data_IF_313916540384
#
_entry.id   IF_313916540384
#
_cell.length_a   1.000
_cell.length_b   1.000
_cell.length_c   1.000
_cell.angle_alpha   90.00
_cell.angle_beta   90.00
_cell.angle_gamma   90.00
#
_symmetry.space_group_name_H-M   'P 1'
#
loop_
_entity.id
_entity.type
_entity.pdbx_description
1 polymer ?
#
# COMPACT_ATOMS: atom_id res chain seq x y z
N UNK A 1 -10.82 73.07 -50.39
CA UNK A 1 -11.43 71.65 -50.01
C UNK A 1 -10.59 70.28 -50.59
N UNK A 2 -9.86 69.68 -49.86
CA UNK A 2 -9.25 68.40 -50.71
C UNK A 2 -10.19 67.41 -50.40
N UNK A 3 -10.56 66.49 -51.85
CA UNK A 3 -11.10 65.09 -52.10
C UNK A 3 -10.57 64.02 -51.07
N UNK A 4 -11.42 63.42 -50.09
CA UNK A 4 -11.10 62.10 -49.38
C UNK A 4 -11.12 61.11 -49.92
N UNK A 5 -9.82 60.22 -50.04
CA UNK A 5 -9.49 59.16 -50.99
C UNK A 5 -10.56 57.85 -50.53
N UNK A 6 -10.39 56.93 -51.44
CA UNK A 6 -11.75 56.10 -51.25
C UNK A 6 -11.07 54.95 -50.30
N UNK A 7 -12.38 54.46 -49.68
CA UNK A 7 -12.33 53.40 -48.61
C UNK A 7 -11.72 52.01 -49.34
N UNK A 8 -10.68 51.42 -48.60
CA UNK A 8 -10.55 49.88 -49.17
C UNK A 8 -11.28 48.94 -49.09
N UNK A 9 -11.50 47.83 -50.20
CA UNK A 9 -12.31 47.12 -50.41
C UNK A 9 -12.15 45.73 -49.05
N UNK A 10 -13.98 45.49 -49.15
CA UNK A 10 -13.60 44.45 -47.88
C UNK A 10 -12.63 43.03 -48.51
N UNK A 11 -12.31 42.26 -47.20
CA UNK A 11 -11.62 41.35 -46.69
C UNK A 11 -12.39 40.16 -48.07
N UNK A 12 -11.80 39.84 -48.55
CA UNK A 12 -11.97 38.33 -49.24
C UNK A 12 -12.42 37.27 -48.46
N UNK A 13 -13.28 36.30 -48.53
CA UNK A 13 -13.80 35.26 -47.70
C UNK A 13 -12.34 34.48 -47.68
N UNK A 14 -12.01 34.00 -46.54
CA UNK A 14 -10.99 32.95 -46.20
C UNK A 14 -11.63 31.67 -46.13
N UNK A 15 -11.32 31.07 -47.48
CA UNK A 15 -11.77 29.32 -47.63
C UNK A 15 -11.49 28.42 -46.24
N UNK A 16 -12.14 28.45 -45.78
CA UNK A 16 -12.08 27.22 -44.56
C UNK A 16 -11.36 26.57 -45.17
N UNK A 17 -10.14 25.82 -44.90
CA UNK A 17 -9.43 24.54 -44.56
C UNK A 17 -10.28 23.56 -44.59
N UNK A 18 -10.02 22.28 -45.41
CA UNK A 18 -10.88 21.06 -45.11
C UNK A 18 -10.41 20.38 -43.84
N UNK A 19 -12.05 19.92 -42.69
CA UNK A 19 -11.33 19.47 -41.59
C UNK A 19 -10.22 18.39 -41.97
N UNK A 20 -8.87 18.37 -41.83
CA UNK A 20 -8.02 17.26 -41.69
C UNK A 20 -8.36 17.05 -40.50
N UNK A 21 -8.36 15.17 -40.20
CA UNK A 21 -8.52 14.95 -39.16
C UNK A 21 -7.45 14.75 -38.14
N UNK A 22 -7.32 15.17 -36.68
CA UNK A 22 -6.05 15.06 -35.95
C UNK A 22 -5.20 14.21 -36.38
N UNK A 23 -3.81 14.48 -36.39
CA UNK A 23 -2.93 13.31 -37.02
C UNK A 23 -2.81 12.20 -35.49
N UNK A 24 -2.82 11.20 -36.21
CA UNK A 24 -2.47 9.83 -35.89
C UNK A 24 -1.70 9.86 -35.27
N UNK A 25 -1.67 9.98 -33.48
CA UNK A 25 -0.46 9.77 -33.07
C UNK A 25 -0.10 8.15 -32.90
N UNK A 26 1.06 8.32 -33.58
CA UNK A 26 1.98 6.98 -34.18
C UNK A 26 2.09 6.42 -32.79
N UNK A 27 1.80 4.94 -32.23
CA UNK A 27 2.23 4.08 -31.35
C UNK A 27 3.21 4.57 -30.85
N UNK A 28 3.66 5.32 -29.66
CA UNK A 28 4.81 5.23 -29.07
C UNK A 28 5.70 4.07 -29.03
N UNK A 29 6.60 4.07 -30.01
CA UNK A 29 7.56 3.20 -29.97
C UNK A 29 8.18 2.17 -28.95
N UNK A 30 8.08 1.32 -28.41
CA UNK A 30 8.49 0.55 -27.13
C UNK A 30 9.60 0.95 -26.43
N UNK A 31 10.19 1.92 -26.92
CA UNK A 31 11.34 2.61 -26.60
C UNK A 31 11.47 3.51 -25.29
N UNK A 32 9.90 4.01 -24.84
CA UNK A 32 10.52 4.86 -24.11
C UNK A 32 9.60 4.78 -22.72
N UNK A 33 9.16 3.00 -22.24
CA UNK A 33 8.79 2.54 -21.17
C UNK A 33 10.48 1.62 -20.40
N UNK A 34 11.01 1.92 -20.07
CA UNK A 34 12.19 1.57 -19.79
C UNK A 34 12.18 1.44 -18.34
N UNK A 35 10.87 2.01 -17.77
CA UNK A 35 10.51 1.37 -16.45
C UNK A 35 8.90 1.00 -16.64
N UNK A 36 8.87 -0.49 -16.15
CA UNK A 36 7.84 -1.00 -15.66
C UNK A 36 6.67 -0.25 -15.11
N UNK A 37 5.62 -0.63 -15.30
CA UNK A 37 4.52 -0.56 -14.16
C UNK A 37 2.94 -0.52 -15.17
N UNK A 38 1.90 -0.84 -14.46
CA UNK A 38 0.28 -1.03 -14.92
C UNK A 38 0.14 0.33 -15.35
N UNK A 39 -0.47 0.13 -17.03
CA UNK A 39 -1.26 1.27 -17.44
C UNK A 39 -2.41 0.92 -17.05
N UNK A 40 -3.01 2.14 -16.74
CA UNK A 40 -4.70 2.46 -15.85
C UNK A 40 -5.23 3.43 -16.53
N UNK A 41 -6.49 3.39 -17.02
CA UNK A 41 -7.34 4.41 -17.27
C UNK A 41 -8.41 4.44 -16.29
N UNK A 42 -9.14 5.80 -16.74
CA UNK A 42 -10.24 5.56 -15.61
C UNK A 42 -11.30 6.10 -16.97
N UNK A 43 -12.93 6.07 -16.70
CA UNK A 43 -13.57 5.60 -18.00
C UNK A 43 -14.70 7.30 -17.33
N UNK A 44 -14.98 7.83 -18.28
CA UNK A 44 -16.27 9.08 -17.39
C UNK A 44 -17.39 7.63 -17.36
N UNK A 45 -17.91 7.92 -15.50
CA UNK A 45 -18.72 6.74 -15.18
C UNK A 45 -20.11 7.21 -16.14
N UNK A 46 -21.12 6.17 -15.78
CA UNK A 46 -22.52 6.01 -16.29
C UNK A 46 -23.67 6.91 -15.78
N UNK A 47 -24.05 7.84 -15.98
CA UNK A 47 -24.97 8.21 -14.73
C UNK A 47 -26.44 7.44 -15.65
N UNK A 48 -27.16 6.84 -14.20
CA UNK A 48 -28.50 5.85 -14.53
C UNK A 48 -29.67 6.58 -13.79
N UNK A 49 -30.38 7.33 -14.80
CA UNK A 49 -31.42 8.48 -14.59
C UNK A 49 -30.84 9.74 -15.39
N UNK A 50 -32.27 10.14 -15.15
CA UNK A 50 -32.52 11.39 -15.83
C UNK A 50 -32.09 12.78 -14.85
N UNK A 51 -31.85 12.99 -13.76
CA UNK A 51 -31.19 13.80 -13.00
C UNK A 51 -30.18 14.86 -13.39
N UNK A 52 -30.50 16.16 -13.74
CA UNK A 52 -29.75 16.98 -14.70
C UNK A 52 -28.66 17.27 -13.35
N UNK A 53 -29.44 17.46 -12.06
CA UNK A 53 -28.10 18.44 -10.85
C UNK A 53 -27.33 16.92 -10.28
N UNK A 54 -27.05 15.69 -11.34
CA UNK A 54 -25.80 14.96 -10.92
C UNK A 54 -25.20 14.73 -11.80
N UNK A 55 -25.89 15.42 -13.30
CA UNK A 55 -24.42 15.28 -14.81
C UNK A 55 -22.97 15.46 -14.13
N UNK A 56 -22.47 16.60 -13.23
CA UNK A 56 -21.00 16.70 -12.63
C UNK A 56 -20.93 15.69 -11.75
N UNK A 57 -21.18 14.84 -11.44
CA UNK A 57 -21.16 13.66 -10.28
C UNK A 57 -20.21 13.00 -11.25
N UNK A 58 -20.64 12.03 -12.08
CA UNK A 58 -19.76 11.53 -12.86
C UNK A 58 -18.37 11.93 -13.69
N UNK A 59 -18.41 12.50 -14.41
CA UNK A 59 -16.74 13.56 -14.73
C UNK A 59 -16.28 13.60 -13.47
N UNK A 60 -16.61 14.34 -12.49
CA UNK A 60 -15.79 14.99 -11.27
C UNK A 60 -15.34 13.37 -10.30
N UNK A 61 -16.05 12.41 -9.97
CA UNK A 61 -15.63 11.17 -9.36
C UNK A 61 -14.46 10.49 -10.56
N UNK A 62 -14.62 10.45 -11.61
CA UNK A 62 -13.63 9.93 -12.51
C UNK A 62 -12.53 10.88 -12.49
N UNK A 63 -12.42 11.87 -12.52
CA UNK A 63 -11.47 13.08 -12.12
C UNK A 63 -10.51 12.64 -11.18
N UNK A 64 -11.44 12.85 -10.02
CA UNK A 64 -10.62 12.60 -8.76
C UNK A 64 -10.04 11.03 -8.11
N UNK A 65 -10.76 10.21 -8.92
CA UNK A 65 -9.73 8.59 -9.03
C UNK A 65 -8.94 8.75 -9.98
N UNK A 66 -8.72 9.28 -10.78
CA UNK A 66 -7.77 9.78 -11.95
C UNK A 66 -6.50 9.91 -11.34
N UNK A 67 -7.02 11.42 -10.58
CA UNK A 67 -6.10 12.31 -9.38
C UNK A 67 -5.05 11.61 -8.86
N UNK A 68 -5.93 10.85 -7.54
CA UNK A 68 -5.99 10.23 -6.21
C UNK A 68 -5.07 8.76 -7.49
N UNK A 69 -5.11 8.22 -8.56
CA UNK A 69 -4.35 7.24 -9.13
C UNK A 69 -3.05 7.69 -9.13
N UNK A 70 -2.96 8.88 -9.78
CA UNK A 70 -1.66 8.95 -10.68
C UNK A 70 -0.49 9.47 -9.25
N UNK A 71 -0.53 9.51 -7.85
CA UNK A 71 -0.06 9.76 -6.46
C UNK A 71 0.86 8.00 -6.35
N UNK A 72 0.40 7.24 -7.10
CA UNK A 72 0.57 6.07 -6.89
C UNK A 72 2.21 6.02 -8.49
N UNK A 73 3.06 5.87 -8.29
CA UNK A 73 4.61 6.21 -8.86
C UNK A 73 4.86 5.01 -9.54
N UNK A 74 4.01 4.03 -9.41
CA UNK A 74 4.25 2.63 -10.14
C UNK A 74 3.10 2.32 -11.12
N UNK A 75 2.20 3.36 -11.18
CA UNK A 75 1.11 3.57 -12.03
C UNK A 75 1.35 4.58 -13.06
N UNK A 76 0.83 4.62 -14.60
CA UNK A 76 0.73 5.40 -15.77
C UNK A 76 -0.60 5.46 -15.90
N UNK A 77 -0.96 6.47 -15.13
CA UNK A 77 -2.12 6.94 -15.78
C UNK A 77 -2.62 7.85 -16.57
N UNK A 78 -4.21 7.27 -17.85
CA UNK A 78 -4.07 7.94 -18.58
C UNK A 78 -5.59 8.70 -17.66
N UNK A 79 -5.06 10.14 -18.63
CA UNK A 79 -5.94 11.36 -18.50
C UNK A 79 -7.65 10.89 -18.75
N UNK A 80 -8.49 11.34 -17.79
CA UNK A 80 -9.85 10.61 -18.01
C UNK A 80 -10.83 11.59 -19.05
N UNK A 81 -9.95 12.91 -19.20
CA UNK A 81 -10.86 13.72 -20.91
C UNK A 81 -10.23 12.91 -22.41
N UNK A 82 -8.86 11.94 -22.11
CA UNK A 82 -8.42 11.41 -23.16
C UNK A 82 -9.75 10.19 -23.61
N UNK A 83 -9.99 9.68 -22.37
CA UNK A 83 -10.78 8.78 -22.60
C UNK A 83 -12.47 9.04 -22.51
N UNK A 84 -12.63 10.13 -22.77
CA UNK A 84 -14.07 10.90 -22.86
C UNK A 84 -14.65 10.61 -23.94
N UNK A 85 -13.86 10.30 -25.25
CA UNK A 85 -14.55 9.78 -26.67
C UNK A 85 -15.16 8.28 -26.81
N UNK A 86 -14.72 7.62 -25.79
CA UNK A 86 -14.61 6.26 -25.56
C UNK A 86 -16.24 5.69 -24.74
N UNK A 87 -16.25 6.88 -23.96
CA UNK A 87 -17.52 6.90 -22.75
C UNK A 87 -18.92 6.74 -23.56
N UNK A 88 -18.92 7.75 -24.52
CA UNK A 88 -20.14 7.36 -26.09
C UNK A 88 -20.36 6.84 -26.46
N UNK A 89 -21.30 5.62 -27.18
CA UNK A 89 -21.85 4.91 -28.02
C UNK A 89 -21.32 3.29 -27.79
N UNK A 90 -20.89 2.49 -28.64
CA UNK A 90 -20.24 1.60 -28.66
C UNK A 90 -18.96 1.71 -27.79
N UNK A 91 -18.95 1.08 -26.86
CA UNK A 91 -17.73 1.25 -25.87
C UNK A 91 -16.74 -0.54 -26.55
N UNK A 92 -15.77 0.48 -27.28
CA UNK A 92 -14.68 -0.62 -27.60
C UNK A 92 -13.74 -0.52 -26.67
N UNK A 93 -13.42 -1.15 -26.01
CA UNK A 93 -12.01 -2.07 -24.75
C UNK A 93 -10.95 -2.13 -25.96
N UNK A 94 -10.65 -2.87 -26.99
CA UNK A 94 -9.56 -2.95 -27.60
C UNK A 94 -9.08 -1.97 -28.46
N UNK A 95 -10.05 -0.65 -28.86
CA UNK A 95 -9.67 0.07 -29.20
C UNK A 95 -9.37 1.18 -28.14
N UNK A 96 -9.72 1.06 -26.94
CA UNK A 96 -9.11 1.68 -26.05
C UNK A 96 -7.58 1.45 -25.86
N UNK A 97 -7.37 0.19 -25.47
CA UNK A 97 -6.05 -0.61 -24.74
C UNK A 97 -5.38 0.07 -26.30
N UNK A 98 -5.82 -0.35 -27.66
CA UNK A 98 -4.86 -0.18 -28.76
C UNK A 98 -4.31 1.32 -29.28
N UNK A 99 -4.82 2.20 -28.64
CA UNK A 99 -4.96 3.55 -28.50
C UNK A 99 -4.00 4.39 -27.47
N UNK A 100 -4.05 3.89 -26.60
CA UNK A 100 -3.56 4.35 -25.23
C UNK A 100 -2.91 3.24 -23.85
N UNK A 101 -2.44 2.18 -25.10
CA UNK A 101 -1.68 1.13 -23.93
C UNK A 101 -2.39 0.98 -22.57
N UNK A 102 -3.36 0.77 -22.51
CA UNK A 102 -3.93 0.82 -20.80
C UNK A 102 -4.37 -0.91 -21.14
N UNK A 103 -3.74 -1.65 -19.89
CA UNK A 103 -3.69 -2.75 -19.46
C UNK A 103 -4.93 -2.83 -18.14
N UNK A 104 -5.19 -1.59 -17.43
CA UNK A 104 -6.36 -1.84 -16.48
C UNK A 104 -7.51 -0.60 -16.57
N UNK A 105 -8.57 -0.90 -16.67
CA UNK A 105 -9.61 -0.10 -16.92
C UNK A 105 -10.66 0.28 -16.18
N UNK A 106 -10.46 1.46 -15.33
CA UNK A 106 -11.90 1.07 -14.61
C UNK A 106 -13.10 2.01 -14.90
N UNK A 107 -13.87 1.59 -14.81
CA UNK A 107 -15.41 1.74 -15.17
C UNK A 107 -16.43 2.04 -14.11
N UNK A 108 -18.08 2.11 -14.76
CA UNK A 108 -18.62 1.88 -13.35
C UNK A 108 -19.89 3.15 -13.99
N UNK A 109 -21.09 3.01 -13.09
CA UNK A 109 -22.25 4.27 -12.97
C UNK A 109 -22.39 4.79 -11.58
N UNK A 110 -23.78 5.77 -12.15
CA UNK A 110 -23.90 6.16 -10.71
C UNK A 110 -25.73 6.47 -10.86
N UNK A 111 -26.22 5.91 -9.94
CA UNK A 111 -27.85 6.11 -9.55
C UNK A 111 -28.20 6.90 -8.61
N UNK A 112 -28.95 7.59 -8.55
CA UNK A 112 -29.77 8.64 -7.58
C UNK A 112 -30.81 7.75 -7.27
N UNK A 113 -31.24 7.16 -6.09
CA UNK A 113 -32.16 6.22 -5.73
C UNK A 113 -32.92 7.24 -4.44
N UNK A 114 -33.26 8.43 -4.43
CA UNK A 114 -34.54 9.28 -3.48
C UNK A 114 -33.01 10.09 -2.91
N UNK A 115 -32.71 10.00 -1.40
CA UNK A 115 -31.71 11.01 -1.33
C UNK A 115 -30.13 9.95 -0.66
N UNK A 116 -30.15 8.87 -1.61
CA UNK A 116 -29.23 7.53 -1.88
C UNK A 116 -28.23 8.41 -3.05
N UNK A 117 -27.19 7.87 -3.52
CA UNK A 117 -25.90 7.69 -4.44
C UNK A 117 -25.55 6.14 -4.23
N UNK A 118 -25.94 5.57 -5.44
CA UNK A 118 -25.35 4.12 -5.74
C UNK A 118 -24.51 4.34 -6.61
N UNK A 119 -23.13 3.95 -6.37
CA UNK A 119 -22.14 4.04 -7.51
C UNK A 119 -21.68 2.93 -7.16
N UNK A 120 -21.47 2.14 -8.39
CA UNK A 120 -20.88 0.93 -8.88
C UNK A 120 -20.19 1.29 -9.93
N UNK A 121 -18.45 0.13 -9.26
CA UNK A 121 -17.13 0.78 -10.17
C UNK A 121 -17.18 -1.05 -10.18
N UNK A 122 -16.12 -0.98 -11.46
CA UNK A 122 -15.39 -2.36 -11.50
C UNK A 122 -14.24 -1.68 -12.24
N UNK A 123 -12.73 -2.57 -12.00
CA UNK A 123 -11.55 -3.03 -12.70
C UNK A 123 -11.37 -3.88 -14.01
N UNK A 124 -11.44 -3.31 -14.96
CA UNK A 124 -11.13 -4.88 -16.38
C UNK A 124 -9.88 -4.83 -16.44
N UNK A 125 -9.32 -5.74 -16.39
CA UNK A 125 -8.53 -6.47 -17.54
C UNK A 125 -8.48 -6.63 -18.51
N UNK A 126 -7.97 -5.79 -19.26
CA UNK A 126 -7.76 -5.38 -20.64
C UNK A 126 -6.68 -6.49 -21.27
N UNK A 127 -5.55 -6.75 -20.86
CA UNK A 127 -4.90 -8.24 -21.21
C UNK A 127 -5.62 -9.73 -21.03
N UNK A 128 -6.27 -9.60 -20.45
CA UNK A 128 -7.26 -10.96 -20.07
C UNK A 128 -8.56 -11.03 -20.44
N UNK A 129 -8.81 -10.36 -22.09
CA UNK A 129 -9.89 -10.28 -22.57
C UNK A 129 -11.08 -9.61 -21.54
N UNK A 130 -11.12 -8.68 -21.07
CA UNK A 130 -11.68 -7.60 -20.31
C UNK A 130 -12.25 -8.11 -19.18
N UNK A 131 -11.76 -9.37 -18.89
CA UNK A 131 -11.59 -9.43 -17.44
C UNK A 131 -12.31 -8.69 -16.22
N UNK A 132 -13.47 -8.79 -15.25
CA UNK A 132 -13.58 -8.05 -14.37
C UNK A 132 -13.01 -8.71 -13.23
N UNK A 133 -11.65 -7.81 -12.94
CA UNK A 133 -10.92 -8.43 -11.90
C UNK A 133 -11.11 -7.75 -10.40
N UNK A 134 -12.01 -6.30 -10.09
CA UNK A 134 -12.39 -6.17 -8.57
C UNK A 134 -13.65 -5.38 -9.05
N UNK A 135 -14.50 -5.38 -8.43
CA UNK A 135 -16.16 -4.78 -8.52
C UNK A 135 -16.41 -4.30 -6.95
N UNK A 136 -16.86 -3.28 -7.22
CA UNK A 136 -17.30 -2.45 -5.68
C UNK A 136 -19.04 -1.94 -5.71
N UNK A 137 -19.68 -1.64 -4.96
CA UNK A 137 -21.21 -0.81 -4.89
C UNK A 137 -20.78 0.13 -3.28
N UNK A 138 -21.13 1.13 -3.63
CA UNK A 138 -20.63 1.92 -2.45
C UNK A 138 -22.32 3.09 -2.68
N UNK A 139 -22.76 2.46 -1.60
CA UNK A 139 -24.37 3.37 -1.56
C UNK A 139 -23.73 4.24 -0.35
N UNK A 140 -24.49 5.91 -1.00
CA UNK A 140 -24.26 6.60 0.26
C UNK A 140 -25.39 7.70 0.12
N UNK A 141 -25.35 8.42 1.42
CA UNK A 141 -26.41 9.77 1.26
C UNK A 141 -25.86 10.83 0.49
N UNK A 142 -26.55 11.51 -0.10
CA UNK A 142 -26.21 12.74 -0.59
C UNK A 142 -25.83 14.35 -0.41
N UNK A 143 -25.57 14.10 1.07
CA UNK A 143 -25.62 15.28 1.41
C UNK A 143 -24.42 16.63 1.45
N UNK A 144 -23.24 15.94 0.67
CA UNK A 144 -22.11 16.61 0.15
C UNK A 144 -21.44 15.49 -0.41
N UNK A 145 -21.76 16.16 -1.76
CA UNK A 145 -21.02 15.40 -3.09
C UNK A 145 -19.67 15.90 -2.62
N UNK A 146 -19.01 16.58 -2.92
CA UNK A 146 -17.50 16.87 -2.83
C UNK A 146 -17.23 16.07 -2.45
N UNK A 147 -17.34 15.93 -0.65
CA UNK A 147 -16.45 15.40 0.11
C UNK A 147 -16.89 13.79 -0.12
N UNK A 148 -17.86 13.59 -0.65
CA UNK A 148 -18.39 12.31 -0.66
C UNK A 148 -17.24 11.58 -2.26
N UNK A 149 -17.15 12.02 -3.43
CA UNK A 149 -16.55 12.12 -4.31
C UNK A 149 -14.53 11.63 -4.03
N UNK A 150 -14.41 12.68 -2.95
CA UNK A 150 -13.02 12.49 -2.25
C UNK A 150 -12.71 10.95 -1.25
N UNK A 151 -14.09 10.64 -0.56
CA UNK A 151 -14.13 9.72 0.25
C UNK A 151 -13.93 8.38 -0.65
N UNK A 152 -14.95 8.51 -1.75
CA UNK A 152 -15.44 6.85 -2.67
C UNK A 152 -13.53 7.07 -3.34
N UNK A 153 -13.53 8.24 -4.10
CA UNK A 153 -11.57 7.82 -5.11
C UNK A 153 -10.98 7.43 -3.93
N UNK A 154 -10.60 7.91 -2.47
CA UNK A 154 -9.81 7.63 -1.81
C UNK A 154 -9.49 5.93 -1.60
N UNK A 155 -11.19 5.65 -1.16
CA UNK A 155 -11.28 3.82 -0.57
C UNK A 155 -10.82 3.12 -1.97
N UNK A 156 -11.68 3.53 -3.48
CA UNK A 156 -11.60 2.93 -4.85
C UNK A 156 -9.82 2.58 -4.93
N UNK A 157 -9.34 3.72 -4.54
CA UNK A 157 -7.62 3.41 -5.18
C UNK A 157 -6.66 2.75 -4.34
N UNK A 158 -7.19 2.88 -2.74
CA UNK A 158 -6.76 1.58 -1.81
C UNK A 158 -6.68 0.68 -2.12
N UNK A 159 -7.77 0.38 -2.65
CA UNK A 159 -8.30 -1.12 -2.73
C UNK A 159 -7.85 -1.61 -4.26
N UNK A 160 -7.55 -1.07 -5.04
CA UNK A 160 -7.29 -1.25 -6.40
C UNK A 160 -5.86 -1.65 -6.46
N UNK A 161 -4.99 -0.74 -5.86
CA UNK A 161 -3.35 -0.55 -5.93
C UNK A 161 -3.24 -2.04 -5.56
N UNK A 162 -3.20 -2.62 -4.35
CA UNK A 162 -2.63 -3.79 -3.88
C UNK A 162 -2.98 -4.84 -4.92
N UNK A 163 -4.30 -5.02 -5.66
CA UNK A 163 -5.13 -5.83 -6.33
C UNK A 163 -4.42 -5.71 -8.03
N UNK A 164 -4.17 -4.31 -8.43
CA UNK A 164 -3.46 -4.71 -9.65
C UNK A 164 -1.69 -4.97 -9.40
N UNK A 165 -1.58 -5.15 -8.29
CA UNK A 165 -0.07 -5.21 -8.01
C UNK A 165 0.24 -6.80 -7.95
N UNK A 166 -1.06 -7.39 -7.53
CA UNK A 166 -0.98 -8.92 -7.39
C UNK A 166 -0.93 -9.64 -8.89
N UNK A 167 -2.12 -8.98 -9.73
CA UNK A 167 -2.18 -9.13 -10.83
C UNK A 167 -1.11 -9.34 -11.70
N UNK A 168 -0.26 -8.20 -11.62
CA UNK A 168 0.91 -7.78 -12.29
C UNK A 168 2.20 -8.73 -12.01
N UNK A 169 1.97 -8.91 -10.56
CA UNK A 169 3.02 -10.13 -10.22
C UNK A 169 2.56 -11.45 -10.50
N UNK A 170 1.49 -11.88 -10.63
CA UNK A 170 1.32 -13.63 -11.18
C UNK A 170 1.39 -13.76 -12.30
N UNK A 171 1.15 -12.37 -13.25
CA UNK A 171 1.86 -11.91 -14.78
C UNK A 171 3.68 -12.36 -14.96
N UNK A 172 4.30 -12.30 -14.35
CA UNK A 172 5.70 -11.65 -14.13
C UNK A 172 6.37 -13.08 -13.92
N UNK A 173 5.90 -13.94 -12.99
CA UNK A 173 6.09 -15.14 -12.90
C UNK A 173 5.52 -15.89 -13.92
N UNK A 174 4.90 -15.53 -14.74
CA UNK A 174 4.88 -16.10 -15.89
C UNK A 174 5.72 -16.31 -17.20
N UNK A 175 6.46 -15.16 -17.33
CA UNK A 175 7.64 -15.03 -17.74
C UNK A 175 8.85 -15.90 -18.07
N UNK A 176 9.43 -16.47 -19.03
CA UNK A 176 10.84 -16.41 -18.95
C UNK A 176 11.93 -15.68 -17.75
N UNK A 177 12.47 -16.32 -17.36
CA UNK A 177 13.62 -16.01 -16.62
C UNK A 177 14.62 -14.80 -17.39
N UNK A 178 14.73 -14.99 -18.23
CA UNK A 178 15.90 -14.70 -19.31
C UNK A 178 15.48 -13.35 -20.06
N UNK A 179 14.17 -13.17 -20.02
CA UNK A 179 13.28 -12.18 -20.28
C UNK A 179 13.01 -11.22 -19.02
N UNK A 180 13.34 -11.58 -18.33
CA UNK A 180 12.48 -10.67 -17.15
C UNK A 180 13.46 -9.46 -16.58
N UNK A 181 13.00 -8.53 -16.71
CA UNK A 181 13.33 -6.71 -16.02
C UNK A 181 14.00 -6.80 -14.70
N UNK A 182 13.57 -5.87 -14.37
CA UNK A 182 13.87 -5.38 -12.61
C UNK A 182 12.27 -5.09 -12.27
N UNK A 183 11.58 -4.87 -12.92
CA UNK A 183 10.64 -4.78 -12.53
C UNK A 183 9.98 -5.92 -12.13
N UNK A 184 10.07 -6.88 -13.50
CA UNK A 184 9.49 -8.54 -12.76
C UNK A 184 10.04 -9.20 -11.63
N UNK A 185 11.35 -8.76 -11.82
CA UNK A 185 11.91 -9.67 -10.51
C UNK A 185 11.49 -9.17 -9.20
N UNK A 186 11.33 -7.71 -9.28
CA UNK A 186 10.25 -7.22 -8.05
C UNK A 186 8.94 -7.22 -7.59
N UNK A 187 8.23 -7.44 -9.15
CA UNK A 187 6.90 -8.56 -8.97
C UNK A 187 6.96 -9.79 -8.50
N UNK A 188 7.80 -10.39 -8.29
CA UNK A 188 7.59 -11.24 -8.19
C UNK A 188 7.72 -12.32 -6.97
N UNK A 189 9.25 -10.74 -6.41
CA UNK A 189 9.18 -11.12 -4.89
C UNK A 189 7.52 -10.89 -3.82
N UNK A 190 7.31 -10.00 -4.01
CA UNK A 190 6.26 -9.50 -3.13
C UNK A 190 5.28 -10.34 -2.77
N UNK A 191 4.37 -11.48 -3.40
CA UNK A 191 3.58 -12.16 -3.12
C UNK A 191 4.18 -13.61 -2.42
N UNK A 192 5.42 -13.54 -2.80
CA UNK A 192 6.37 -14.74 -2.20
C UNK A 192 6.75 -14.29 -0.14
N UNK A 193 6.81 -12.96 -0.14
CA UNK A 193 7.40 -12.03 1.32
C UNK A 193 6.39 -12.77 1.96
N UNK A 194 4.71 -12.23 1.55
CA UNK A 194 3.63 -12.42 2.15
C UNK A 194 3.28 -13.83 2.52
N UNK A 195 3.75 -14.75 2.02
CA UNK A 195 3.68 -16.08 1.91
C UNK A 195 4.10 -16.75 3.26
N UNK A 196 5.70 -16.33 3.99
CA UNK A 196 5.80 -16.25 4.74
C UNK A 196 6.45 -17.93 5.10
N UNK A 197 6.52 -18.49 3.96
CA UNK A 197 7.06 -19.94 3.63
C UNK A 197 8.74 -19.60 3.32
N UNK A 198 9.70 -20.47 4.38
CA UNK A 198 11.00 -19.61 4.16
C UNK A 198 11.84 -19.97 3.32
N UNK A 199 11.33 -21.28 2.15
CA UNK A 199 11.97 -21.21 1.01
C UNK A 199 11.45 -20.20 0.27
N UNK A 200 10.59 -19.62 -0.02
CA UNK A 200 9.77 -18.89 -1.15
C UNK A 200 9.89 -17.37 -0.34
N UNK A 201 10.27 -17.28 0.83
CA UNK A 201 10.72 -16.31 1.19
C UNK A 201 12.29 -15.66 1.20
N UNK A 202 12.74 -16.50 1.17
CA UNK A 202 14.65 -16.71 0.63
C UNK A 202 14.45 -15.97 -0.99
N UNK A 203 14.08 -16.71 -1.19
CA UNK A 203 13.70 -16.79 -3.01
C UNK A 203 13.18 -15.01 -3.47
N UNK A 204 12.54 -14.71 -2.51
CA UNK A 204 11.90 -13.37 -2.52
C UNK A 204 13.04 -12.26 -2.37
N UNK A 205 13.91 -12.71 -1.52
CA UNK A 205 15.64 -11.72 -1.34
C UNK A 205 16.23 -12.13 -2.49
N UNK A 206 16.37 -12.97 -3.15
CA UNK A 206 16.99 -13.38 -4.45
C UNK A 206 16.45 -12.43 -5.27
N UNK A 207 15.28 -12.33 -5.77
CA UNK A 207 14.55 -11.86 -6.89
C UNK A 207 15.48 -9.91 -6.27
N UNK A 208 14.69 -10.05 -5.51
CA UNK A 208 15.23 -8.40 -5.05
C UNK A 208 16.64 -7.84 -5.25
N UNK A 209 17.51 -9.07 -4.93
CA UNK A 209 19.01 -8.67 -5.05
C UNK A 209 19.20 -8.17 -6.68
N UNK A 210 18.98 -9.26 -7.22
CA UNK A 210 18.70 -9.02 -8.76
C UNK A 210 18.35 -8.10 -9.44
N UNK A 211 17.14 -7.67 -8.80
CA UNK A 211 16.40 -6.90 -9.47
C UNK A 211 17.39 -5.21 -9.27
N UNK A 212 17.99 -5.11 -8.28
CA UNK A 212 18.84 -3.91 -8.04
C UNK A 212 20.26 -4.30 -8.88
N UNK A 213 20.20 -5.73 -8.87
CA UNK A 213 21.87 -5.41 -9.62
C UNK A 213 21.78 -4.98 -11.34
N UNK A 214 20.51 -5.58 -11.91
CA UNK A 214 20.01 -5.38 -13.11
C UNK A 214 19.65 -4.05 -13.55
N UNK A 215 19.39 -2.68 -12.22
CA UNK A 215 18.83 -1.73 -12.31
C UNK A 215 18.94 -1.08 -11.43
N UNK A 216 20.40 -0.33 -10.86
CA UNK A 216 21.07 -0.47 -10.01
C UNK A 216 19.88 1.75 -9.34
N UNK A 217 19.63 2.09 -10.03
CA UNK A 217 18.43 3.26 -10.22
C UNK A 217 17.01 3.12 -10.03
N UNK A 218 16.60 1.75 -9.98
CA UNK A 218 15.22 0.80 -9.45
C UNK A 218 14.99 1.54 -7.78
N UNK A 219 14.40 2.58 -7.38
CA UNK A 219 13.72 3.03 -6.25
C UNK A 219 13.48 2.37 -5.34
N UNK A 220 11.92 1.72 -6.36
CA UNK A 220 11.50 0.56 -5.40
C UNK A 220 11.69 -0.98 -5.13
N UNK A 221 12.85 -1.45 -5.69
CA UNK A 221 13.63 -2.73 -5.59
C UNK A 221 14.32 -2.65 -4.15
N UNK A 222 14.74 -1.44 -3.84
CA UNK A 222 14.90 -0.92 -2.39
C UNK A 222 14.50 -1.14 -1.68
N UNK A 223 13.54 -0.39 -2.01
CA UNK A 223 12.36 0.00 -0.73
C UNK A 223 11.93 -1.56 -0.76
N UNK A 224 11.55 -2.36 -1.19
CA UNK A 224 10.76 -3.92 -1.37
C UNK A 224 11.80 -4.89 -0.85
N UNK A 225 13.28 -4.86 -0.65
CA UNK A 225 14.18 -5.22 -0.13
C UNK A 225 14.43 -4.79 0.74
N UNK A 226 13.92 -3.42 1.62
CA UNK A 226 14.50 -3.06 2.87
C UNK A 226 13.09 -3.65 3.80
N UNK A 227 11.96 -3.89 2.81
CA UNK A 227 10.40 -4.20 3.74
C UNK A 227 10.92 -5.84 3.88
N UNK A 228 11.46 -6.95 3.06
CA UNK A 228 11.83 -8.14 2.91
C UNK A 228 12.79 -7.99 4.11
N UNK A 229 13.98 -7.47 4.55
CA UNK A 229 14.44 -7.28 6.22
C UNK A 229 13.61 -7.34 6.94
N UNK A 230 12.59 -6.26 6.90
CA UNK A 230 11.67 -5.82 8.33
C UNK A 230 11.25 -7.56 8.73
N UNK A 231 10.48 -8.69 8.19
CA UNK A 231 9.79 -9.68 7.71
C UNK A 231 11.13 -10.68 8.28
N UNK A 232 12.39 -10.61 7.32
CA UNK A 232 13.59 -11.60 8.01
C UNK A 232 13.81 -11.59 9.23
N UNK A 233 14.30 -10.33 10.02
CA UNK A 233 14.21 -9.91 11.35
C UNK A 233 12.93 -10.63 11.98
N UNK A 234 12.01 -9.83 11.53
CA UNK A 234 10.55 -10.05 12.79
C UNK A 234 10.40 -11.60 13.23
N UNK A 235 10.82 -12.46 12.05
CA UNK A 235 10.47 -13.72 12.10
C UNK A 235 11.47 -14.40 12.82
N UNK A 236 12.73 -14.19 13.18
CA UNK A 236 13.52 -14.25 13.94
C UNK A 236 14.20 -15.27 13.03
N UNK A 237 14.42 -15.19 11.75
CA UNK A 237 15.19 -16.25 10.57
C UNK A 237 16.45 -15.41 10.44
N UNK A 238 16.76 -14.28 10.98
CA UNK A 238 18.08 -13.90 10.39
C UNK A 238 19.47 -14.55 11.97
N UNK A 239 20.58 -15.13 11.37
CA UNK A 239 21.60 -15.70 12.33
C UNK A 239 22.36 -14.36 12.83
N UNK A 240 22.20 -13.29 11.77
CA UNK A 240 23.11 -12.25 12.78
C UNK A 240 22.21 -10.53 12.49
N UNK A 241 20.77 -10.70 13.19
CA UNK A 241 20.12 -9.55 13.18
C UNK A 241 20.24 -7.90 13.14
N UNK A 242 21.53 -7.98 13.64
CA UNK A 242 21.84 -6.42 13.80
C UNK A 242 22.44 -6.02 12.24
N UNK A 243 23.62 -7.30 11.41
CA UNK A 243 23.96 -6.99 10.38
C UNK A 243 22.62 -6.65 9.46
N UNK A 244 21.72 -7.56 9.40
CA UNK A 244 20.34 -7.20 8.22
C UNK A 244 19.42 -6.10 8.99
N UNK A 245 19.30 -5.48 10.09
CA UNK A 245 18.68 -4.41 10.57
C UNK A 245 19.41 -3.01 9.77
N UNK A 246 21.02 -3.27 9.94
CA UNK A 246 21.90 -1.99 9.52
C UNK A 246 21.76 -2.10 7.87
N UNK A 247 21.53 -3.33 7.47
CA UNK A 247 21.23 -3.50 5.66
C UNK A 247 20.05 -2.33 5.33
N UNK A 248 18.95 -2.66 6.09
CA UNK A 248 18.00 -2.62 6.09
C UNK A 248 17.37 -1.25 5.50
N UNK A 249 18.30 -0.35 6.71
CA UNK A 249 18.28 0.90 6.59
C UNK A 249 19.62 1.57 5.71
N UNK A 250 20.11 1.03 5.14
CA UNK A 250 21.20 1.09 3.96
C UNK A 250 20.55 1.39 2.89
N UNK A 251 19.63 0.44 2.44
CA UNK A 251 18.34 -0.40 1.34
C UNK A 251 17.35 1.09 1.20
N UNK A 252 16.53 0.66 2.63
CA UNK A 252 15.77 1.88 2.92
C UNK A 252 16.56 3.39 2.43
N UNK A 253 17.15 4.05 2.80
CA UNK A 253 17.86 5.04 2.67
C UNK A 253 18.19 5.35 1.41
N UNK A 254 18.73 4.56 0.15
CA UNK A 254 18.98 4.53 -1.45
C UNK A 254 17.91 4.40 -1.80
N UNK A 255 16.60 4.05 -1.17
CA UNK A 255 15.18 3.78 -1.72
C UNK A 255 15.27 5.91 -2.11
N UNK A 256 14.72 6.17 -0.71
CA UNK A 256 14.70 7.81 -0.71
C UNK A 256 15.33 8.62 -1.43
N UNK A 257 16.49 8.39 -1.77
CA UNK A 257 17.69 9.14 -2.26
C UNK A 257 17.47 8.65 -3.88
N UNK A 258 17.49 7.96 -4.11
CA UNK A 258 16.70 7.51 -5.36
C UNK A 258 15.12 7.90 -5.79
N UNK A 259 14.41 7.64 -5.02
CA UNK A 259 13.16 8.67 -5.35
C UNK A 259 12.16 8.94 -4.36
N UNK A 260 12.32 10.74 -4.05
CA UNK A 260 12.11 11.11 -2.86
C UNK A 260 10.59 11.40 -2.73
N UNK A 261 10.13 11.24 -3.79
CA UNK A 261 8.43 11.51 -3.71
C UNK A 261 7.83 10.10 -4.20
N UNK A 262 8.35 9.14 -3.22
CA UNK A 262 7.41 7.78 -3.53
C UNK A 262 6.94 7.25 -2.00
N UNK A 263 5.82 7.98 -1.80
CA UNK A 263 5.10 7.32 -1.15
C UNK A 263 5.42 6.33 -0.45
N UNK A 264 5.56 5.20 -1.27
CA UNK A 264 5.43 3.98 -0.46
C UNK A 264 6.66 3.30 -0.07
N UNK A 265 8.04 3.96 -0.69
CA UNK A 265 9.55 3.66 -0.48
C UNK A 265 9.49 4.55 1.14
N UNK A 266 8.82 5.61 1.07
CA UNK A 266 9.05 6.57 2.14
C UNK A 266 8.46 6.05 4.01
N UNK A 267 7.49 4.90 3.29
CA UNK A 267 6.16 4.28 4.32
C UNK A 267 7.34 3.02 4.75
N UNK A 268 7.87 2.34 3.87
CA UNK A 268 8.83 1.20 4.18
C UNK A 268 10.04 1.78 5.22
N UNK A 269 10.69 2.92 4.54
CA UNK A 269 11.69 3.41 5.58
C UNK A 269 11.01 3.92 6.49
N UNK A 270 10.06 4.55 7.15
CA UNK A 270 9.52 4.55 8.22
C UNK A 270 9.60 3.72 9.26
N UNK A 271 8.82 2.46 8.32
CA UNK A 271 8.58 1.15 9.19
C UNK A 271 10.44 0.71 9.79
N UNK A 272 10.87 0.90 8.78
CA UNK A 272 12.68 0.07 9.07
C UNK A 272 13.35 0.87 10.18
N UNK A 273 12.82 2.38 10.50
CA UNK A 273 13.11 3.48 11.14
C UNK A 273 12.73 2.99 12.73
N UNK A 274 11.01 2.58 12.63
CA UNK A 274 10.58 2.23 13.99
C UNK A 274 10.77 0.89 14.92
N UNK A 275 10.59 0.06 13.57
CA UNK A 275 10.92 -1.29 14.00
C UNK A 275 12.10 -2.22 14.41
N UNK A 276 12.72 -1.68 13.67
CA UNK A 276 14.60 -2.37 13.50
C UNK A 276 15.33 -1.57 14.24
N UNK A 277 15.09 0.16 13.87
CA UNK A 277 16.13 0.92 14.48
C UNK A 277 15.53 1.77 15.89
N UNK A 278 14.42 1.47 16.26
CA UNK A 278 13.85 2.50 17.54
C UNK A 278 13.82 3.97 17.29
N UNK A 279 13.51 4.67 15.83
CA UNK A 279 13.58 5.76 15.63
C UNK A 279 12.22 6.57 15.71
N UNK A 280 11.58 6.59 16.35
CA UNK A 280 9.99 7.09 16.26
C UNK A 280 9.67 7.89 15.73
N UNK A 281 10.59 9.11 16.60
CA UNK A 281 9.94 10.40 15.62
C UNK A 281 10.52 10.50 14.54
N UNK A 282 11.89 10.17 13.94
CA UNK A 282 12.07 10.06 11.99
C UNK A 282 11.02 9.18 11.60
N UNK A 283 10.56 8.04 12.02
CA UNK A 283 9.58 7.03 11.16
C UNK A 283 8.50 8.10 11.47
N UNK A 284 8.16 8.80 12.43
CA UNK A 284 6.62 9.33 12.11
C UNK A 284 6.95 10.54 10.87
N UNK A 285 7.96 11.39 10.91
CA UNK A 285 8.15 12.04 9.90
C UNK A 285 7.87 11.53 8.98
N UNK A 286 8.82 10.21 8.36
CA UNK A 286 9.02 9.38 6.86
C UNK A 286 7.31 9.57 6.64
N UNK A 287 6.81 8.99 7.72
CA UNK A 287 5.00 8.57 7.41
C UNK A 287 4.23 9.89 7.13
N UNK A 288 4.32 10.92 7.99
CA UNK A 288 3.74 11.94 7.68
C UNK A 288 3.76 12.65 6.17
N UNK A 289 5.00 12.92 5.79
CA UNK A 289 5.69 13.21 4.39
C UNK A 289 5.06 11.90 3.38
N UNK A 290 4.65 10.80 3.68
CA UNK A 290 4.53 9.69 2.35
C UNK A 290 2.97 10.03 2.41
N UNK A 291 2.24 10.21 3.65
CA UNK A 291 0.62 10.45 3.66
C UNK A 291 0.65 11.83 3.02
N UNK A 292 1.45 12.97 3.08
CA UNK A 292 1.44 14.18 2.24
C UNK A 292 1.27 14.32 1.03
N UNK A 293 2.49 12.80 0.11
CA UNK A 293 2.22 12.76 -1.10
C UNK A 293 1.35 11.74 -1.31
N UNK A 294 0.58 11.00 -0.64
CA UNK A 294 0.03 10.42 -0.99
C UNK A 294 -0.96 9.64 0.13
N UNK A 295 -2.62 10.25 0.33
CA UNK A 295 -3.30 9.80 1.77
C UNK A 295 -3.89 8.81 0.98
N UNK A 296 -4.13 8.32 -0.02
CA UNK A 296 -4.50 6.83 -0.38
C UNK A 296 -4.13 5.73 0.23
N UNK A 297 -2.58 6.10 0.30
CA UNK A 297 -1.72 4.83 0.77
C UNK A 297 -2.08 4.09 1.83
N UNK A 298 -2.71 2.97 1.71
CA UNK A 298 -3.51 2.20 3.08
C UNK A 298 -2.03 1.64 4.10
N UNK A 299 -1.14 1.29 3.39
CA UNK A 299 0.04 0.67 4.28
C UNK A 299 0.57 2.09 5.07
N UNK A 300 0.36 2.86 4.64
CA UNK A 300 0.97 4.10 5.27
C UNK A 300 0.65 4.78 6.59
N UNK A 301 -0.50 4.49 6.42
CA UNK A 301 -1.46 5.14 7.73
C UNK A 301 -1.28 3.68 8.90
N UNK A 302 -1.41 2.29 8.36
CA UNK A 302 -0.89 1.38 9.69
C UNK A 302 0.35 1.51 9.90
N UNK A 303 1.21 1.45 8.80
CA UNK A 303 2.46 1.54 9.68
C UNK A 303 2.77 3.00 10.53
N UNK A 304 2.41 3.61 10.02
CA UNK A 304 2.64 5.31 11.62
C UNK A 304 1.68 5.31 12.47
N UNK A 305 0.83 4.55 12.13
CA UNK A 305 -0.65 4.02 13.48
C UNK A 305 0.91 3.13 14.91
N UNK A 306 1.31 1.97 13.91
CA UNK A 306 2.26 1.28 14.40
C UNK A 306 2.99 2.02 15.34
N UNK A 307 3.80 2.85 14.50
CA UNK A 307 4.59 3.99 14.88
C UNK A 307 4.11 4.94 16.30
N UNK A 308 2.97 5.37 16.35
CA UNK A 308 2.65 5.93 17.43
C UNK A 308 2.32 4.95 18.49
N UNK A 309 1.65 3.36 18.20
CA UNK A 309 1.65 2.75 19.18
C UNK A 309 2.56 2.58 19.92
N UNK A 310 4.21 2.39 19.12
CA UNK A 310 5.04 2.03 20.59
C UNK A 310 5.65 3.80 20.72
N UNK A 311 5.50 4.76 20.52
CA UNK A 311 5.74 5.73 21.14
C UNK A 311 4.93 5.81 22.64
N UNK A 312 3.60 5.30 21.85
CA UNK A 312 2.67 5.49 23.36
C UNK A 312 1.83 6.11 23.31
N UNK A 313 1.37 7.02 21.93
CA UNK A 313 0.32 7.62 21.30
C UNK A 313 -0.89 6.52 21.27
N UNK A 314 -1.43 6.06 21.74
CA UNK A 314 -2.71 4.88 21.10
C UNK A 314 -3.62 5.72 20.87
N UNK A 315 -3.68 6.98 21.19
CA UNK A 315 -5.42 7.55 20.62
C UNK A 315 -4.59 7.87 19.09
N UNK A 316 -3.89 8.34 18.89
CA UNK A 316 -3.33 8.34 17.61
C UNK A 316 -3.66 7.58 16.68
N UNK A 317 -2.25 6.11 17.32
CA UNK A 317 -2.39 4.80 16.82
C UNK A 317 -3.89 4.61 16.27
N UNK A 318 -4.51 4.40 17.12
CA UNK A 318 -6.21 4.15 16.56
C UNK A 318 -6.63 4.40 15.71
N UNK A 319 -6.88 5.90 15.52
CA UNK A 319 -6.96 7.16 14.93
C UNK A 319 -6.64 6.48 13.22
N UNK A 320 -5.62 5.93 13.49
CA UNK A 320 -4.01 5.94 11.68
C UNK A 320 -4.78 4.54 10.85
N UNK A 321 -4.68 3.35 12.37
CA UNK A 321 -4.95 2.27 11.50
C UNK A 321 -6.64 2.01 11.34
N UNK A 322 -7.67 2.47 12.24
CA UNK A 322 -8.65 2.54 11.68
C UNK A 322 -8.85 3.06 10.09
N UNK A 323 -7.89 4.03 10.01
CA UNK A 323 -8.23 4.90 8.78
C UNK A 323 -7.59 4.07 7.52
N UNK A 324 -6.44 3.58 7.75
CA UNK A 324 -6.37 2.22 6.99
C UNK A 324 -7.19 1.20 6.74
N UNK A 325 -8.24 0.47 8.37
CA UNK A 325 -9.20 -0.09 7.52
C UNK A 325 -10.32 -0.14 6.89
N UNK A 326 -10.93 1.82 7.25
CA UNK A 326 -11.69 1.98 6.62
C UNK A 326 -11.44 2.06 4.82
N UNK A 327 -9.78 2.64 4.20
CA UNK A 327 -9.70 2.25 3.24
C UNK A 327 -9.41 1.47 2.56
N UNK A 328 -8.88 0.16 3.02
CA UNK A 328 -8.40 -0.82 2.96
C UNK A 328 -9.10 -2.32 3.46
N UNK A 329 -10.40 -2.52 3.63
CA UNK A 329 -11.26 -3.24 4.54
C UNK A 329 -10.55 -5.00 4.27
N UNK A 330 -10.78 -5.41 2.90
CA UNK A 330 -9.97 -6.33 2.64
C UNK A 330 -8.51 -6.41 2.10
N UNK A 331 -7.80 -5.82 2.52
CA UNK A 331 -6.25 -6.19 2.41
C UNK A 331 -5.93 -7.33 2.08
N UNK A 332 -5.03 -7.68 1.14
CA UNK A 332 -4.51 -9.01 1.10
C UNK A 332 -3.28 -9.16 1.82
N UNK A 333 -3.06 -8.36 2.43
CA UNK A 333 -1.51 -8.01 3.62
C UNK A 333 -1.89 -7.89 5.31
N UNK A 334 -3.60 -8.05 5.52
CA UNK A 334 -4.28 -7.94 6.37
C UNK A 334 -3.89 -8.56 7.47
N UNK A 335 -3.32 -9.67 7.56
CA UNK A 335 -2.75 -10.29 8.37
C UNK A 335 -1.19 -10.13 8.99
N UNK A 336 -0.50 -8.95 8.50
CA UNK A 336 0.74 -7.89 9.24
C UNK A 336 -0.59 -6.89 9.51
N UNK A 337 -1.04 -5.86 8.80
CA UNK A 337 -1.84 -4.84 9.37
C UNK A 337 -2.48 -5.06 10.39
N UNK A 338 -3.49 -5.88 10.22
CA UNK A 338 -4.13 -6.08 11.36
C UNK A 338 -3.31 -6.19 12.81
N UNK A 339 -2.43 -6.56 12.72
CA UNK A 339 -1.71 -6.56 13.93
C UNK A 339 -1.64 -5.63 14.84
N UNK A 340 -1.56 -4.93 14.06
CA UNK A 340 -1.45 -3.87 14.83
C UNK A 340 -2.73 -3.06 15.69
N UNK A 341 -4.39 -3.83 15.45
CA UNK A 341 -4.73 -3.97 16.49
C UNK A 341 -4.71 -4.47 17.72
N UNK A 342 -3.91 -5.91 17.45
CA UNK A 342 -3.79 -6.70 18.91
C UNK A 342 -3.06 -5.70 19.97
N UNK A 343 -1.64 -4.86 19.04
CA UNK A 343 -0.65 -4.38 20.13
C UNK A 343 -1.64 -3.03 20.56
N UNK A 344 -2.39 -2.40 19.85
CA UNK A 344 -3.35 -1.02 20.41
C UNK A 344 -4.06 -1.19 21.91
N UNK A 345 -4.72 -2.38 21.38
CA UNK A 345 -6.07 -2.91 22.39
C UNK A 345 -5.33 -3.71 23.20
N UNK A 346 -4.22 -4.21 23.43
CA UNK A 346 -3.26 -4.78 24.32
C UNK A 346 -2.88 -3.61 25.16
N UNK A 347 -2.19 -2.77 24.54
CA UNK A 347 -1.74 -1.78 25.29
C UNK A 347 -2.67 -0.41 26.25
N UNK A 348 -3.72 -0.45 25.73
CA UNK A 348 -5.04 0.18 26.18
C UNK A 348 -5.90 -0.61 27.34
N UNK A 349 -4.80 -1.98 27.70
CA UNK A 349 -5.57 -2.45 28.93
C UNK A 349 -7.37 -3.44 28.20
N UNK A 350 -7.46 -2.97 26.74
CA UNK A 350 -8.84 -3.91 26.40
C UNK A 350 -8.16 -5.11 26.08
N UNK A 351 -8.41 -6.09 26.73
CA UNK A 351 -7.64 -7.94 26.68
C UNK A 351 -8.79 -8.24 26.20
N UNK A 352 -10.04 -8.06 26.05
CA UNK A 352 -10.79 -9.24 25.38
C UNK A 352 -11.17 -8.75 23.76
N UNK A 353 -10.67 -7.46 23.42
CA UNK A 353 -10.83 -7.04 21.98
C UNK A 353 -9.25 -7.24 21.50
N UNK A 354 -8.19 -7.14 22.41
CA UNK A 354 -6.68 -8.00 21.77
C UNK A 354 -7.19 -9.30 22.05
N UNK A 355 -8.02 -10.49 22.46
CA UNK A 355 -8.08 -11.66 21.80
C UNK A 355 -9.23 -11.32 20.97
N UNK A 356 -9.78 -11.24 20.55
CA UNK A 356 -10.59 -11.29 19.06
C UNK A 356 -10.47 -10.66 17.66
N UNK A 357 -9.36 -9.82 18.23
CA UNK A 357 -8.50 -9.19 17.29
C UNK A 357 -7.19 -10.14 16.61
N UNK A 358 -7.05 -10.65 17.56
CA UNK A 358 -5.09 -11.82 17.77
C UNK A 358 -5.72 -13.37 17.04
N UNK A 359 -7.08 -13.49 17.67
CA UNK A 359 -7.69 -14.98 16.91
C UNK A 359 -7.93 -14.26 15.45
N UNK A 360 -8.57 -13.40 15.35
CA UNK A 360 -8.71 -13.45 13.61
C UNK A 360 -7.47 -13.11 12.68
N UNK A 361 -6.46 -12.55 13.30
CA UNK A 361 -5.12 -11.84 12.30
C UNK A 361 -4.24 -13.39 12.28
N UNK A 362 -4.25 -14.08 13.64
CA UNK A 362 -3.68 -15.36 13.40
C UNK A 362 -4.31 -16.93 12.23
N UNK A 363 -5.59 -16.62 12.44
CA UNK A 363 -6.46 -17.47 11.21
C UNK A 363 -5.87 -16.53 9.45
N UNK A 364 -5.41 -15.54 9.77
CA UNK A 364 -5.25 -15.10 8.04
C UNK A 364 -4.05 -15.42 8.04
N UNK A 365 -2.69 -15.49 8.41
CA UNK A 365 -1.59 -16.24 7.99
C UNK A 365 -1.00 -17.01 9.72
N UNK A 366 -1.43 -18.04 9.90
CA UNK A 366 -0.95 -18.90 11.03
C UNK A 366 0.93 -18.98 10.82
N UNK A 367 1.53 -18.63 9.86
CA UNK A 367 2.98 -18.87 9.85
C UNK A 367 3.46 -17.48 10.53
N UNK A 368 2.68 -16.44 10.52
CA UNK A 368 2.81 -14.97 11.30
C UNK A 368 3.66 -14.76 12.21
N UNK A 369 4.74 -15.14 13.16
CA UNK A 369 5.15 -15.20 14.10
C UNK A 369 4.76 -13.73 15.32
N UNK A 370 4.85 -12.96 14.56
CA UNK A 370 4.55 -11.64 14.87
C UNK A 370 3.20 -11.33 15.20
N UNK A 371 2.04 -11.59 14.70
CA UNK A 371 0.97 -11.66 15.16
C UNK A 371 0.55 -12.63 16.27
N UNK A 372 1.82 -13.87 16.48
CA UNK A 372 1.22 -14.62 17.79
C UNK A 372 1.85 -13.93 18.81
N UNK A 373 2.79 -13.08 18.90
CA UNK A 373 3.26 -12.60 20.08
C UNK A 373 2.25 -11.89 20.99
N UNK A 374 2.06 -10.69 20.72
CA UNK A 374 0.70 -9.89 21.36
C UNK A 374 -0.49 -10.77 20.84
N UNK A 375 -0.85 -11.49 20.30
CA UNK A 375 -1.79 -12.43 20.58
C UNK A 375 -1.87 -13.16 22.11
N UNK A 376 -0.79 -13.50 21.91
CA UNK A 376 -0.50 -14.92 23.66
C UNK A 376 -0.16 -14.05 24.67
N UNK A 377 0.54 -12.78 24.64
CA UNK A 377 -0.12 -11.81 25.55
C UNK A 377 -1.12 -11.20 25.76
N UNK A 378 -1.86 -10.91 25.28
CA UNK A 378 -3.48 -10.48 25.23
C UNK A 378 -4.07 -11.92 26.06
N UNK A 379 -3.95 -12.66 25.76
CA UNK A 379 -4.75 -14.24 26.32
C UNK A 379 -4.50 -14.49 27.60
N UNK A 380 -2.64 -14.42 27.75
CA UNK A 380 -2.25 -14.27 29.15
C UNK A 380 -2.93 -13.41 30.22
N UNK A 381 -3.07 -11.70 30.03
CA UNK A 381 -3.41 -10.93 30.31
C UNK A 381 -5.01 -10.74 30.35
N UNK A 382 -5.68 -11.51 29.79
CA UNK A 382 -7.27 -11.67 29.77
C UNK A 382 -7.03 -13.15 30.99
N UNK A 383 -6.49 -13.75 31.63
CA UNK A 383 -6.22 -15.07 31.91
C UNK A 383 -7.01 -16.14 31.43
N UNK A 384 -7.34 -16.14 30.26
CA UNK A 384 -7.33 -17.23 29.33
C UNK A 384 -6.38 -18.48 29.22
N UNK A 385 -5.93 -19.21 30.58
CA UNK A 385 -4.32 -19.64 30.20
C UNK A 385 -4.60 -20.90 29.66
N UNK A 386 -5.39 -21.78 28.93
CA UNK A 386 -5.33 -22.61 28.35
C UNK A 386 -5.44 -22.51 27.07
N UNK A 387 -5.39 -21.31 26.55
CA UNK A 387 -5.89 -20.66 25.30
C UNK A 387 -4.12 -20.29 24.88
N UNK A 388 -4.20 -19.37 25.68
CA UNK A 388 -2.86 -18.91 26.13
C UNK A 388 -1.62 -20.12 25.80
N UNK A 389 -1.55 -21.39 26.47
CA UNK A 389 -0.73 -22.36 26.40
C UNK A 389 -0.66 -22.77 24.61
N UNK A 390 -2.14 -22.83 24.12
CA UNK A 390 -2.07 -23.51 22.56
C UNK A 390 -1.41 -22.49 21.98
N UNK A 391 -1.55 -21.34 22.38
CA UNK A 391 -1.03 -19.77 21.24
C UNK A 391 0.20 -20.00 21.30
N UNK A 392 1.13 -19.87 22.93
CA UNK A 392 2.51 -20.01 22.47
C UNK A 392 2.94 -21.61 21.91
N UNK A 393 2.21 -22.35 21.90
CA UNK A 393 3.36 -23.85 21.52
C UNK A 393 2.92 -23.31 19.92
N UNK A 394 2.11 -22.94 19.66
CA UNK A 394 2.40 -22.12 18.13
C UNK A 394 3.11 -21.32 17.75
N UNK A 395 3.44 -20.17 18.71
CA UNK A 395 4.17 -19.14 18.40
C UNK A 395 5.63 -20.02 18.55
N UNK A 396 5.81 -20.89 19.65
CA UNK A 396 7.47 -21.47 19.91
C UNK A 396 7.26 -22.25 18.52
N UNK A 397 6.38 -23.58 18.15
CA UNK A 397 6.77 -23.89 16.78
C UNK A 397 7.22 -23.16 15.41
N UNK A 398 7.16 -22.00 15.56
CA UNK A 398 7.48 -20.93 14.58
C UNK A 398 8.67 -20.48 14.72
N UNK A 399 9.03 -20.15 15.86
CA UNK A 399 9.98 -19.16 16.27
C UNK A 399 10.77 -19.91 18.25
N UNK A 400 11.17 -21.02 17.62
CA UNK A 400 11.84 -22.05 18.50
C UNK A 400 12.40 -21.01 20.16
N UNK A 401 13.28 -20.31 19.66
CA UNK A 401 14.15 -19.64 20.44
C UNK A 401 13.38 -18.11 21.21
N UNK A 402 12.14 -18.15 20.88
CA UNK A 402 11.82 -16.71 22.08
C UNK A 402 11.65 -16.87 22.74
N UNK A 403 12.07 -15.69 23.62
CA UNK A 403 12.31 -15.26 24.98
C UNK A 403 11.94 -14.31 25.38
N UNK A 404 11.32 -13.97 26.98
CA UNK A 404 11.08 -12.90 27.48
C UNK A 404 12.56 -11.70 27.23
N UNK A 405 13.60 -12.72 27.24
CA UNK A 405 14.62 -11.74 27.46
C UNK A 405 14.63 -10.85 25.95
N UNK A 406 14.72 -11.93 24.90
CA UNK A 406 14.51 -11.69 23.59
C UNK A 406 13.57 -10.10 23.14
N UNK A 407 12.67 -11.15 23.43
CA UNK A 407 11.74 -9.74 23.59
C UNK A 407 11.94 -8.78 23.89
N UNK A 408 12.17 -8.50 25.24
CA UNK A 408 13.04 -6.97 25.90
C UNK A 408 13.75 -6.10 25.22
N UNK A 409 14.91 -6.76 24.91
CA UNK A 409 16.22 -6.18 23.57
C UNK A 409 15.24 -5.77 22.73
N UNK A 410 14.55 -6.37 22.17
CA UNK A 410 14.37 -6.38 20.72
C UNK A 410 12.82 -5.35 20.11
N UNK A 411 12.05 -5.14 21.74
CA UNK A 411 10.84 -4.21 21.40
C UNK A 411 10.76 -2.76 21.45
N UNK A 412 9.97 -2.03 19.95
CA UNK A 412 10.36 -0.85 19.87
C UNK A 412 9.43 0.39 20.34
N UNK A 413 9.29 -0.16 22.05
CA UNK A 413 8.34 0.70 22.81
C UNK A 413 9.59 1.34 23.20
N UNK A 414 8.88 2.93 22.81
CA UNK A 414 9.40 4.04 23.78
C UNK A 414 8.93 3.88 25.38
N UNK A 415 7.84 3.56 25.76
CA UNK A 415 7.43 3.67 27.42
C UNK A 415 7.98 2.18 28.14
N UNK A 416 8.84 2.31 29.11
CA UNK A 416 8.72 1.12 29.68
C UNK A 416 7.55 -0.14 30.31
N UNK A 417 6.60 1.50 30.65
CA UNK A 417 5.50 0.37 31.15
C UNK A 417 5.07 -0.44 30.06
N UNK A 418 4.51 -0.13 28.85
CA UNK A 418 3.96 -0.59 28.06
C UNK A 418 4.83 -1.94 27.43
N UNK A 419 5.94 -2.01 27.28
CA UNK A 419 6.72 -3.20 27.26
C UNK A 419 7.08 -4.05 28.63
N UNK A 420 6.79 -3.60 29.59
CA UNK A 420 6.57 -4.50 31.01
C UNK A 420 5.19 -4.93 31.12
N UNK A 421 4.14 -4.35 30.45
CA UNK A 421 2.78 -4.55 29.91
C UNK A 421 2.38 -5.60 29.38
N UNK A 422 3.41 -5.87 28.08
CA UNK A 422 3.56 -6.65 27.13
C UNK A 422 4.10 -8.21 27.85
N UNK A 423 5.23 -7.95 28.23
CA UNK A 423 6.48 -9.32 28.69
C UNK A 423 5.30 -9.53 30.21
N UNK A 424 4.94 -8.81 30.96
CA UNK A 424 3.92 -9.48 31.86
C UNK A 424 2.65 -10.67 31.39
N UNK A 425 2.14 -10.17 30.16
CA UNK A 425 0.87 -10.73 29.03
C UNK A 425 1.74 -12.03 28.87
N UNK A 426 2.97 -11.88 28.16
CA UNK A 426 4.03 -13.29 27.76
C UNK A 426 3.95 -14.17 28.94
N UNK A 427 4.85 -13.87 29.98
CA UNK A 427 4.90 -14.45 31.55
C UNK A 427 3.73 -15.22 31.85
N UNK A 428 2.86 -14.34 31.76
CA UNK A 428 1.15 -15.19 32.27
C UNK A 428 0.62 -16.35 31.51
N UNK A 429 1.41 -16.18 30.09
CA UNK A 429 1.07 -17.15 28.78
C UNK A 429 2.33 -18.53 29.26
N UNK A 430 3.39 -18.25 30.03
CA UNK A 430 4.21 -19.16 29.96
C UNK A 430 5.28 -19.29 29.15
N UNK A 431 5.59 -18.31 28.60
CA UNK A 431 6.67 -18.06 27.28
C UNK A 431 8.15 -18.10 28.50
N UNK A 432 9.04 -19.04 28.50
CA UNK A 432 10.47 -18.85 28.43
C UNK A 432 11.00 -17.97 29.15
N UNK A 433 11.69 -17.43 30.59
CA UNK A 433 11.96 -15.90 30.58
C UNK A 433 13.75 -16.11 30.23
N UNK A 434 14.43 -16.78 30.27
CA UNK A 434 15.58 -16.93 29.56
C UNK A 434 16.54 -17.62 28.70
N UNK A 435 17.14 -17.16 27.83
CA UNK A 435 17.83 -18.25 26.61
C UNK A 435 19.56 -17.66 27.08
N UNK A 436 19.80 -19.31 27.62
CA UNK A 436 21.27 -19.94 28.41
C UNK A 436 22.04 -19.68 27.54
N UNK A 437 22.08 -19.17 26.06
CA UNK A 437 22.85 -18.63 25.16
C UNK A 437 23.42 -17.31 24.59
N UNK A 438 21.86 -16.41 25.14
CA UNK A 438 21.79 -15.49 24.34
C UNK A 438 22.59 -14.16 25.16
N UNK A 439 23.50 -14.12 23.66
CA UNK A 439 23.84 -12.77 24.11
C UNK A 439 23.62 -11.77 23.56
N UNK A 440 23.24 -10.46 24.68
CA UNK A 440 22.35 -9.37 24.41
C UNK A 440 23.33 -8.64 23.18
N UNK A 441 22.79 -8.13 22.06
CA UNK A 441 22.94 -7.69 21.51
C UNK A 441 23.56 -6.12 21.83
N UNK A 442 24.79 -5.87 21.18
CA UNK A 442 25.35 -4.16 21.53
C UNK A 442 24.27 -3.28 21.84
N UNK A 443 23.95 -2.55 22.60
CA UNK A 443 23.23 -1.33 22.96
C UNK A 443 23.97 -0.35 21.81
N UNK A 444 22.88 -0.13 20.72
CA UNK A 444 23.30 0.68 19.96
C UNK A 444 22.97 2.46 20.21
N UNK A 445 22.60 2.39 21.94
CA UNK A 445 21.82 3.56 22.07
C UNK A 445 22.74 4.14 23.37
N UNK A 446 23.51 4.48 22.93
CA UNK A 446 24.46 5.75 24.01
C UNK A 446 23.97 7.10 23.50
N UNK A 447 22.89 7.72 24.29
CA UNK A 447 22.46 8.73 24.08
C UNK A 447 23.99 9.58 23.51
N UNK A 448 23.73 10.14 21.95
CA UNK A 448 24.37 10.98 21.50
C UNK A 448 24.19 12.34 22.37
N UNK A 449 25.40 12.61 23.31
CA UNK A 449 25.89 13.65 24.02
C UNK A 449 25.61 15.10 22.93
N UNK A 450 25.15 15.55 23.56
CA UNK A 450 24.99 16.99 22.71
C UNK A 450 26.73 17.45 22.62
N UNK A 451 26.27 18.04 21.58
CA UNK A 451 27.42 19.16 21.04
C UNK A 451 26.84 20.03 20.10
#
# INVERSE_FOLDING_TARGET
>A
MPLRPPAPPPPEPVAEAPDEPPPILEPRTERQTTRGGAHVGVLPLQLVGTNEEDAHLAPGLAEEITTALSRFRWMFVVASNSLARFAAGTRDETAIRRTFGIDFLLDGSIQRVRNRLRITLRLLDLRAGNQVVWARRFDRQSNDLLSLQDEIASEVVAQIDPEILLIEAKRSAGRPPIDATAYDHMLRAIPLIGRLERGPFMQAGEYLSHAIELEPEYAAAYAWYAYWHVFFVGQGWADDPSAMMAKAGTLAERAIVLDPFDARGLSIAGHVRAFLHHRLHEAIALHDRALSLNPNLAMAWDLSGVAYAYLGDWEEAEQRVNRYKKLSPFDPHAFFYDTAFIIIALLKHDYEAAVIAGRAVTELNPSFSAAWKPYVAALGQAGRLDEAATARDRLLAIEPDFTIERFIASAPFEREGDRERYAAGLRLAGIPELDEDFVKPPTYFEKGGAA
#
